data_IF_098133376039
#
_entry.id   IF_098133376039
#
_cell.length_a   1.000
_cell.length_b   1.000
_cell.length_c   1.000
_cell.angle_alpha   90.00
_cell.angle_beta   90.00
_cell.angle_gamma   90.00
#
_symmetry.space_group_name_H-M   'P 1'
#
loop_
_entity.id
_entity.type
_entity.pdbx_description
1 polymer ?
#
# COMPACT_ATOMS: atom_id res chain seq x y z
N UNK A 1 -16.33 7.96 -7.37
CA UNK A 1 -16.38 7.42 -5.74
C UNK A 1 -15.18 6.62 -5.86
N UNK A 2 -14.24 6.88 -4.83
CA UNK A 2 -13.20 5.75 -4.59
C UNK A 2 -13.87 4.06 -3.99
N UNK A 3 -13.40 3.24 -4.38
CA UNK A 3 -13.80 2.00 -3.18
C UNK A 3 -12.45 1.74 -2.68
N UNK A 4 -12.60 0.89 -1.20
CA UNK A 4 -11.91 0.14 -0.50
C UNK A 4 -11.34 -0.91 -1.21
N UNK A 5 -11.47 -1.43 -2.53
CA UNK A 5 -11.34 -2.59 -3.32
C UNK A 5 -10.46 -1.79 -4.06
N UNK A 6 -10.66 -0.85 -4.88
CA UNK A 6 -9.74 -0.32 -5.71
C UNK A 6 -7.96 0.41 -4.80
N UNK A 7 -8.49 0.94 -3.52
CA UNK A 7 -7.14 0.97 -2.58
C UNK A 7 -6.53 -0.16 -2.47
N UNK A 8 -7.04 -1.20 -2.25
CA UNK A 8 -6.78 -2.96 -1.97
C UNK A 8 -5.96 -2.69 -3.28
N UNK A 9 -6.27 -2.98 -4.49
CA UNK A 9 -5.77 -3.23 -5.42
C UNK A 9 -4.61 -2.33 -6.06
N UNK A 10 -4.55 -1.19 -5.40
CA UNK A 10 -3.22 -0.09 -5.80
C UNK A 10 -2.07 -0.75 -5.08
N UNK A 11 -2.64 -0.84 -3.26
CA UNK A 11 -1.55 -1.64 -2.51
C UNK A 11 -0.89 -2.84 -2.75
N UNK A 12 -1.71 -3.66 -3.15
CA UNK A 12 -1.29 -5.13 -4.01
C UNK A 12 -0.72 -4.59 -5.54
N UNK A 13 -0.98 -4.20 -5.88
CA UNK A 13 0.00 -3.98 -7.27
C UNK A 13 1.10 -3.21 -6.71
N UNK A 14 1.28 -1.96 -6.26
CA UNK A 14 2.67 -1.63 -5.45
C UNK A 14 3.47 -2.69 -4.96
N UNK A 15 2.79 -3.56 -4.17
CA UNK A 15 3.78 -4.89 -3.36
C UNK A 15 4.41 -6.03 -4.76
N UNK A 16 3.65 -6.10 -5.43
CA UNK A 16 4.17 -7.16 -6.36
C UNK A 16 5.12 -6.51 -7.17
N UNK A 17 4.66 -5.18 -7.98
CA UNK A 17 5.60 -4.29 -8.41
C UNK A 17 7.07 -4.31 -7.80
N UNK A 18 6.85 -4.11 -6.97
CA UNK A 18 8.25 -3.81 -5.96
C UNK A 18 9.36 -4.80 -6.36
N UNK A 19 8.92 -6.36 -6.48
CA UNK A 19 9.98 -7.60 -6.79
C UNK A 19 10.67 -7.48 -5.04
N UNK A 20 10.23 -7.23 -3.83
CA UNK A 20 10.34 -7.35 -2.91
C UNK A 20 9.82 -8.71 -2.26
N UNK A 21 10.92 -9.53 -1.53
CA UNK A 21 10.09 -10.88 -0.50
C UNK A 21 8.98 -10.22 0.53
N UNK A 22 7.95 -10.84 0.85
CA UNK A 22 7.26 -10.18 2.14
C UNK A 22 8.29 -10.49 3.27
N UNK A 23 9.04 -11.01 3.44
CA UNK A 23 10.13 -11.12 5.09
C UNK A 23 10.37 -9.77 5.10
N UNK A 24 11.27 -9.05 4.03
CA UNK A 24 11.95 -8.07 3.82
C UNK A 24 11.48 -7.13 3.92
N UNK A 25 10.59 -6.98 3.11
CA UNK A 25 9.45 -5.95 3.04
C UNK A 25 8.52 -5.30 4.20
N UNK A 26 8.06 -6.05 4.85
CA UNK A 26 7.79 -6.39 6.42
C UNK A 26 8.45 -5.55 7.76
N UNK A 27 9.76 -6.28 7.54
CA UNK A 27 11.12 -6.07 8.41
C UNK A 27 11.12 -3.98 7.81
N UNK A 28 11.16 -4.06 6.59
CA UNK A 28 11.51 -2.32 6.04
C UNK A 28 10.29 -1.40 6.94
N UNK A 29 8.79 -2.12 6.58
CA UNK A 29 7.91 -1.07 7.16
C UNK A 29 7.41 -1.70 8.53
N UNK A 30 8.02 -2.51 9.41
CA UNK A 30 7.81 -2.42 11.00
C UNK A 30 6.44 -3.55 11.00
N UNK A 31 6.21 -4.22 9.84
CA UNK A 31 5.14 -5.40 10.37
C UNK A 31 6.24 -6.81 9.81
N UNK A 32 4.74 -7.90 10.53
CA UNK A 32 5.48 -9.49 9.82
C UNK A 32 5.05 -9.45 9.19
N UNK A 33 5.85 -10.50 8.33
CA UNK A 33 5.65 -11.09 7.13
C UNK A 33 4.15 -11.29 6.71
N UNK A 34 3.43 -12.47 8.00
CA UNK A 34 2.10 -12.83 7.80
C UNK A 34 1.34 -11.28 7.98
N UNK A 35 1.81 -10.31 8.30
CA UNK A 35 0.72 -8.94 8.24
C UNK A 35 0.79 -8.68 6.40
N UNK A 36 2.06 -8.82 5.75
CA UNK A 36 2.45 -8.73 4.31
C UNK A 36 1.45 -9.45 3.60
N UNK A 37 1.22 -10.82 4.17
CA UNK A 37 0.32 -11.55 3.08
C UNK A 37 -1.35 -11.46 3.11
N UNK A 38 -1.29 -11.01 4.78
CA UNK A 38 -2.99 -10.66 4.98
C UNK A 38 -3.05 -9.19 3.76
N UNK A 39 -2.40 -8.30 3.60
CA UNK A 39 -2.42 -7.22 2.65
C UNK A 39 -2.81 -7.73 0.88
N UNK A 40 -1.84 -8.81 1.16
CA UNK A 40 -2.48 -9.24 -0.07
C UNK A 40 -3.10 -10.41 -0.55
N UNK A 41 -3.82 -10.58 0.21
CA UNK A 41 -5.22 -11.73 0.65
C UNK A 41 -6.48 -10.59 0.54
N UNK A 42 -6.37 -9.30 1.18
CA UNK A 42 -7.60 -8.49 1.07
C UNK A 42 -7.79 -8.69 2.57
N UNK A 43 -7.28 -8.99 3.42
CA UNK A 43 -7.56 -9.90 4.57
C UNK A 43 -7.73 -8.33 5.70
N UNK A 44 -6.94 -7.69 5.58
CA UNK A 44 -6.68 -6.62 6.37
C UNK A 44 -6.42 -5.30 5.91
N UNK A 45 -6.55 -4.45 5.73
CA UNK A 45 -5.66 -2.71 5.36
C UNK A 45 -4.83 -2.54 6.41
N UNK A 46 -3.62 -1.88 5.86
CA UNK A 46 -2.54 -1.05 6.54
C UNK A 46 -3.05 0.16 7.12
N UNK A 47 -2.76 0.22 8.41
CA UNK A 47 -3.50 1.62 9.23
C UNK A 47 -2.23 2.44 8.20
N UNK A 48 -3.05 3.89 8.79
CA UNK A 48 -2.39 5.23 7.95
C UNK A 48 -1.00 5.11 8.14
N UNK A 49 -0.52 5.04 9.48
CA UNK A 49 0.86 4.98 9.71
C UNK A 49 2.08 4.33 8.75
N UNK A 50 1.54 3.02 8.52
CA UNK A 50 1.85 1.59 7.76
C UNK A 50 1.80 2.03 6.60
N UNK A 51 0.82 2.74 5.62
CA UNK A 51 0.58 3.51 4.61
C UNK A 51 1.46 4.35 4.18
N UNK A 52 1.87 5.44 5.19
CA UNK A 52 3.00 6.17 5.08
C UNK A 52 4.37 5.59 4.55
N UNK A 53 4.31 4.54 5.56
CA UNK A 53 5.74 3.89 5.83
C UNK A 53 5.94 3.03 4.56
N UNK A 54 4.67 2.47 3.80
CA UNK A 54 5.50 1.54 2.86
C UNK A 54 5.25 2.60 1.53
N UNK A 55 4.18 3.64 1.59
CA UNK A 55 4.94 4.64 0.31
C UNK A 55 6.38 5.40 0.83
N UNK A 56 6.93 5.30 1.61
CA UNK A 56 8.50 5.70 1.85
C UNK A 56 9.05 5.03 1.37
N UNK A 57 9.04 3.23 1.76
CA UNK A 57 9.60 2.00 1.55
C UNK A 57 9.46 1.87 -0.20
N UNK A 58 8.72 2.35 -1.04
CA UNK A 58 8.47 1.78 -1.99
C UNK A 58 8.55 2.81 -3.00
N UNK A 59 8.82 4.37 -2.61
CA UNK A 59 8.42 5.28 -3.58
C UNK A 59 7.14 5.71 -4.24
N UNK A 60 6.37 5.25 -3.86
CA UNK A 60 4.94 5.24 -4.10
C UNK A 60 4.60 6.85 -3.59
N UNK A 61 3.47 7.22 -5.04
CA UNK A 61 2.92 8.44 -4.51
C UNK A 61 1.38 7.93 -3.59
N UNK A 62 1.24 8.53 -2.68
CA UNK A 62 0.47 8.11 -2.02
C UNK A 62 -1.22 8.60 -2.46
N UNK A 63 -1.31 9.70 -3.53
CA UNK A 63 -2.29 10.10 -4.04
C UNK A 63 -2.95 9.15 -5.11
N UNK A 64 -1.76 8.45 -5.46
CA UNK A 64 -2.38 7.72 -6.69
C UNK A 64 -2.80 6.32 -6.14
N UNK A 65 -1.89 5.83 -4.79
CA UNK A 65 -2.40 4.93 -3.82
C UNK A 65 -3.75 4.59 -3.32
N UNK A 66 -4.37 6.25 -2.76
CA UNK A 66 -5.16 6.18 -2.44
C UNK A 66 -6.64 6.66 -3.45
N UNK A 67 -6.22 6.67 -4.94
CA UNK A 67 -6.86 7.26 -6.03
C UNK A 67 -7.37 8.47 -5.43
N UNK A 68 -6.91 9.40 -4.89
CA UNK A 68 -7.42 11.40 -4.48
C UNK A 68 -6.78 11.86 -6.16
N UNK A 69 -8.33 12.54 -6.71
CA UNK A 69 -8.53 13.38 -7.49
C UNK A 69 -7.79 14.81 -7.06
N UNK A 70 -6.72 15.21 -7.59
CA UNK A 70 -7.03 16.82 -7.38
C UNK A 70 -7.93 17.90 -8.02
N UNK A 71 -8.57 18.84 -7.77
CA UNK A 71 -9.89 19.35 -8.40
C UNK A 71 -9.13 20.18 -9.60
N UNK A 72 -9.22 20.51 -10.76
CA UNK A 72 -9.02 21.01 -11.95
C UNK A 72 -8.83 22.58 -11.83
N UNK A 73 -9.32 23.15 -10.86
CA UNK A 73 -9.33 24.60 -10.64
C UNK A 73 -7.77 25.22 -9.57
N UNK A 74 -7.18 23.97 -9.08
CA UNK A 74 -6.25 24.12 -8.27
C UNK A 74 -5.01 24.80 -9.50
#
# INVERSE_FOLDING_TARGET
MVTIEKIQDAIIEAIKQSGMKQADLGEKIGVSQSTIAHYLRRRIMPSLDTLSRLCTALDLDANEILCVERPKDF
#
